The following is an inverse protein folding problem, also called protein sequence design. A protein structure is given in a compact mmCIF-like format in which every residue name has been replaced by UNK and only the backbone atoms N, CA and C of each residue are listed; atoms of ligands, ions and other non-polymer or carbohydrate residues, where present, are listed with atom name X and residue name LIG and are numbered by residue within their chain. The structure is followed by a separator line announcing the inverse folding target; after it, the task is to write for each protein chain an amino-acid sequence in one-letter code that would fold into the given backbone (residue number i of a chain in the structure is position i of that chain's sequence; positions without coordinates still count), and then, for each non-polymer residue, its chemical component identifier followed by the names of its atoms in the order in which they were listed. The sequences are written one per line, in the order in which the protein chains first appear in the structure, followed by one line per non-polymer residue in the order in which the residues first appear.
data_IF_627065466906
#
_entry.id   IF_627065466906
#
_cell.length_a   1.000
_cell.length_b   1.000
_cell.length_c   1.000
_cell.angle_alpha   90.00
_cell.angle_beta   90.00
_cell.angle_gamma   90.00
#
_symmetry.space_group_name_H-M   'P 1'
#
loop_
_entity.id
_entity.type
_entity.pdbx_description
1 polymer ?
#
# COMPACT_ATOMS: atom_id res chain seq x y z
N UNK A 1 2.28 12.83 -29.47
CA UNK A 1 1.13 13.46 -28.70
C UNK A 1 2.00 14.01 -27.43
N UNK A 2 1.49 15.60 -27.34
CA UNK A 2 1.95 16.72 -26.56
C UNK A 2 1.11 16.85 -25.01
N UNK A 3 0.58 16.10 -24.67
CA UNK A 3 -0.34 15.94 -23.72
C UNK A 3 -0.95 14.89 -23.75
N UNK A 4 -1.37 14.65 -22.37
CA UNK A 4 -2.67 13.65 -21.57
C UNK A 4 -3.32 14.09 -20.52
N UNK A 5 -4.70 13.18 -20.57
CA UNK A 5 -5.37 13.36 -19.43
C UNK A 5 -4.82 12.89 -18.09
N UNK A 6 -5.05 13.64 -17.23
CA UNK A 6 -5.12 13.44 -16.04
C UNK A 6 -6.03 14.04 -14.67
N UNK A 7 -6.26 13.73 -13.24
CA UNK A 7 -7.12 14.07 -12.33
C UNK A 7 -6.30 14.13 -11.56
N UNK A 8 -6.47 15.83 -11.69
CA UNK A 8 -5.95 17.03 -10.61
C UNK A 8 -6.67 17.24 -9.89
N UNK A 9 -5.55 17.39 -8.00
CA UNK A 9 -6.34 18.11 -7.34
C UNK A 9 -6.04 19.79 -7.22
N UNK A 10 -7.06 20.54 -7.91
CA UNK A 10 -6.68 21.91 -8.03
C UNK A 10 -6.85 23.12 -6.29
N UNK A 11 -7.85 21.91 -5.95
CA UNK A 11 -8.47 22.76 -4.78
C UNK A 11 -8.59 21.51 -3.73
N UNK A 12 -8.16 21.48 -2.23
CA UNK A 12 -8.86 20.35 -1.10
C UNK A 12 -10.16 20.66 -1.32
N UNK A 13 -10.58 19.64 -0.93
CA UNK A 13 -11.99 19.15 -0.87
C UNK A 13 -13.45 19.64 -1.89
N UNK A 14 -12.37 19.75 -2.77
CA UNK A 14 -12.72 20.03 -4.05
C UNK A 14 -12.69 18.54 -5.22
N UNK A 15 -14.21 18.34 -6.02
CA UNK A 15 -14.08 17.60 -6.87
C UNK A 15 -12.64 17.73 -7.55
N UNK A 16 -11.92 16.48 -7.70
CA UNK A 16 -11.10 16.21 -8.85
C UNK A 16 -10.78 16.76 -10.19
N UNK A 17 -10.53 17.27 -11.09
CA UNK A 17 -10.87 17.74 -12.50
C UNK A 17 -9.59 16.88 -13.32
N UNK A 18 -10.44 16.85 -14.13
CA UNK A 18 -9.35 16.15 -15.54
C UNK A 18 -9.12 16.74 -16.43
N UNK A 19 -8.18 17.43 -16.23
CA UNK A 19 -6.84 18.17 -17.03
C UNK A 19 -6.01 17.56 -18.18
N UNK A 20 -6.08 18.54 -19.45
CA UNK A 20 -5.07 18.03 -20.09
C UNK A 20 -3.44 18.64 -19.64
N UNK A 21 -2.46 17.65 -19.47
CA UNK A 21 -1.21 18.29 -18.49
C UNK A 21 0.17 17.54 -20.25
N UNK A 22 0.98 18.22 -20.14
CA UNK A 22 1.86 18.45 -20.93
C UNK A 22 2.67 16.56 -21.27
N UNK A 23 2.57 16.01 -21.50
CA UNK A 23 3.65 14.96 -21.83
C UNK A 23 5.69 15.47 -21.97
N UNK A 24 5.78 15.53 -20.59
CA UNK A 24 7.86 16.03 -20.80
C UNK A 24 8.62 15.26 -21.58
N UNK A 25 9.69 15.77 -22.15
CA UNK A 25 10.56 15.25 -22.65
C UNK A 25 11.51 14.83 -21.41
N UNK A 26 11.75 13.58 -22.38
CA UNK A 26 12.50 12.20 -21.41
C UNK A 26 14.10 12.74 -21.40
N UNK A 27 14.46 13.12 -19.83
CA UNK A 27 15.97 12.89 -19.78
C UNK A 27 16.51 12.15 -19.93
N UNK A 28 18.08 11.67 -19.32
CA UNK A 28 18.50 10.35 -20.32
C UNK A 28 18.24 9.49 -19.18
N UNK A 29 17.80 8.46 -19.38
CA UNK A 29 17.87 6.99 -18.59
C UNK A 29 15.94 7.23 -17.60
N UNK A 30 15.16 8.19 -18.23
CA UNK A 30 13.41 8.40 -17.84
C UNK A 30 12.68 7.80 -18.66
N UNK A 31 11.68 7.67 -18.33
CA UNK A 31 10.66 6.62 -18.64
C UNK A 31 9.38 6.64 -18.84
N UNK A 32 8.79 7.13 -20.10
CA UNK A 32 7.67 7.36 -20.43
C UNK A 32 6.47 5.86 -19.79
N UNK A 33 5.86 5.97 -19.44
CA UNK A 33 5.28 4.91 -19.10
C UNK A 33 3.39 5.39 -19.17
N UNK A 34 2.54 4.25 -20.14
CA UNK A 34 1.35 4.50 -20.22
C UNK A 34 0.47 3.95 -19.14
N UNK A 35 -0.30 4.72 -18.48
CA UNK A 35 -0.85 3.84 -17.14
C UNK A 35 -1.59 2.67 -17.52
N UNK A 36 -1.81 1.70 -17.05
CA UNK A 36 -3.13 0.75 -17.44
C UNK A 36 -4.08 0.18 -16.49
N UNK A 37 -3.40 0.58 -15.20
CA UNK A 37 -4.24 0.33 -14.01
C UNK A 37 -3.61 1.05 -12.57
N UNK A 38 -4.76 2.31 -12.21
CA UNK A 38 -3.65 2.89 -11.03
C UNK A 38 -5.27 2.48 -9.30
N UNK A 39 -4.53 2.10 -8.79
CA UNK A 39 -4.86 1.75 -7.75
C UNK A 39 -5.54 3.22 -6.39
N UNK A 40 -6.41 3.06 -5.70
CA UNK A 40 -6.66 4.41 -5.17
C UNK A 40 -6.33 3.95 -3.35
N UNK A 41 -5.97 4.65 -2.64
CA UNK A 41 -5.71 4.18 -0.86
C UNK A 41 -6.50 5.36 -0.31
N UNK A 42 -6.59 5.16 1.06
CA UNK A 42 -6.24 6.39 1.78
C UNK A 42 -5.42 7.58 2.25
N UNK A 43 -4.53 7.21 1.45
CA UNK A 43 -3.33 8.49 1.77
C UNK A 43 -4.07 9.13 0.55
N UNK A 44 -4.63 9.06 -0.62
CA UNK A 44 -5.00 10.05 -1.53
C UNK A 44 -6.65 10.90 -1.26
N UNK A 45 -7.15 9.87 -0.34
CA UNK A 45 -8.59 10.32 0.03
C UNK A 45 -7.92 11.22 1.55
N UNK A 46 -6.94 11.11 1.97
CA UNK A 46 -6.38 12.03 3.43
C UNK A 46 -5.44 13.68 2.15
N UNK A 47 -4.69 13.44 1.18
CA UNK A 47 -3.98 14.35 0.69
C UNK A 47 -5.31 15.49 -0.27
N UNK A 48 -6.16 14.50 -0.46
CA UNK A 48 -7.49 15.07 -0.74
C UNK A 48 -8.25 16.61 -0.03
N UNK A 49 -8.09 15.72 1.31
CA UNK A 49 -8.72 16.65 2.30
C UNK A 49 -7.72 17.67 3.12
N UNK A 50 -6.17 17.31 2.64
CA UNK A 50 -5.44 18.51 3.44
C UNK A 50 -3.77 17.62 2.81
N UNK A 51 -2.89 18.41 3.18
CA UNK A 51 -1.47 18.16 2.91
C UNK A 51 -1.40 17.29 3.95
N UNK A 52 -0.09 16.13 3.83
CA UNK A 52 0.02 15.18 4.59
C UNK A 52 1.90 15.79 5.03
N UNK A 53 2.55 16.45 4.35
CA UNK A 53 3.41 17.30 4.17
C UNK A 53 4.09 18.47 3.60
N UNK A 54 4.74 19.08 4.05
CA UNK A 54 5.16 20.28 3.48
C UNK A 54 5.76 20.10 2.39
N UNK A 55 5.72 19.33 1.71
CA UNK A 55 6.02 19.24 0.18
C UNK A 55 5.08 19.06 -0.91
N UNK A 56 3.79 18.68 -0.40
CA UNK A 56 2.65 18.38 -1.03
C UNK A 56 2.01 19.96 -1.89
N UNK A 57 1.74 19.53 -2.97
CA UNK A 57 1.29 21.15 -3.75
C UNK A 57 0.23 21.62 -4.16
N UNK A 58 -0.50 22.42 -4.39
CA UNK A 58 -1.51 22.41 -5.49
C UNK A 58 -1.16 22.91 -6.46
N UNK A 59 -1.38 22.61 -7.98
CA UNK A 59 -2.11 21.83 -8.29
C UNK A 59 -1.57 20.39 -8.56
N UNK A 60 -1.47 19.06 -8.15
CA UNK A 60 -1.18 17.67 -8.21
C UNK A 60 -2.18 16.81 -8.77
N UNK A 61 -1.57 15.89 -9.97
CA UNK A 61 -2.01 14.83 -9.83
C UNK A 61 -2.19 13.49 -8.79
N UNK A 62 -3.50 12.92 -8.66
CA UNK A 62 -3.64 12.54 -7.54
C UNK A 62 -3.10 10.62 -8.07
N UNK A 63 -2.80 9.92 -6.95
CA UNK A 63 -2.55 8.65 -6.94
C UNK A 63 -1.05 8.11 -7.10
N UNK A 64 -0.78 7.20 -6.44
CA UNK A 64 0.86 6.77 -6.15
C UNK A 64 0.77 5.24 -6.34
N UNK A 65 -0.44 4.30 -6.94
CA UNK A 65 -0.27 3.08 -6.97
C UNK A 65 0.05 2.79 -8.35
N UNK A 66 0.74 2.95 -9.26
CA UNK A 66 0.66 2.65 -10.45
C UNK A 66 1.14 1.51 -10.95
N UNK A 67 0.25 0.58 -12.20
CA UNK A 67 0.87 0.01 -13.13
C UNK A 67 0.91 0.46 -14.33
N UNK A 68 2.17 -0.03 -15.59
CA UNK A 68 1.72 0.89 -16.65
C UNK A 68 2.82 -0.15 -17.81
N UNK A 69 2.57 0.36 -18.68
CA UNK A 69 3.43 -0.02 -19.85
C UNK A 69 4.41 0.69 -20.25
N UNK A 70 5.73 0.68 -20.27
CA UNK A 70 6.89 1.16 -21.15
C UNK A 70 6.17 1.62 -22.36
N UNK A 71 6.26 3.01 -22.54
CA UNK A 71 6.02 3.75 -23.96
C UNK A 71 7.26 4.15 -25.01
N UNK A 72 8.14 5.05 -23.98
CA UNK A 72 9.30 5.03 -24.21
C UNK A 72 10.61 5.20 -23.21
N UNK A 73 11.91 4.81 -23.56
CA UNK A 73 13.01 5.24 -22.56
C UNK A 73 13.82 6.02 -23.17
N UNK A 74 14.38 7.05 -22.76
CA UNK A 74 15.41 7.77 -23.20
C UNK A 74 16.86 7.32 -22.58
N UNK A 75 17.48 5.99 -23.33
CA UNK A 75 18.30 5.42 -23.59
C UNK A 75 18.06 3.65 -22.89
N UNK A 76 18.83 3.37 -22.11
CA UNK A 76 19.05 2.10 -21.71
C UNK A 76 18.64 1.78 -20.48
N UNK A 77 17.45 0.80 -19.80
CA UNK A 77 17.46 0.40 -18.89
C UNK A 77 17.24 -1.10 -18.64
N UNK A 78 17.15 -1.48 -17.12
CA UNK A 78 17.30 -2.71 -16.80
C UNK A 78 15.48 -2.84 -15.69
N UNK A 79 15.76 -3.60 -15.28
CA UNK A 79 14.53 -4.09 -13.95
C UNK A 79 15.26 -4.20 -12.72
N UNK A 80 15.19 -4.82 -11.94
CA UNK A 80 15.38 -4.83 -10.20
C UNK A 80 16.48 -5.74 -10.25
N UNK A 81 16.48 -7.04 -11.06
CA UNK A 81 17.11 -8.31 -11.20
C UNK A 81 18.25 -7.88 -12.51
N UNK A 82 18.44 -6.83 -13.39
CA UNK A 82 19.58 -6.50 -14.01
C UNK A 82 18.75 -6.81 -15.47
N UNK A 83 17.88 -7.65 -15.83
CA UNK A 83 16.86 -7.66 -16.72
C UNK A 83 16.71 -6.21 -17.78
N UNK A 84 17.15 -6.71 -19.00
CA UNK A 84 17.17 -5.32 -19.93
C UNK A 84 15.26 -5.16 -20.11
N UNK A 85 14.50 -4.11 -20.26
CA UNK A 85 13.47 -3.74 -20.26
C UNK A 85 13.53 -2.56 -21.23
N UNK A 86 12.12 -2.63 -21.95
CA UNK A 86 11.88 -2.04 -23.24
C UNK A 86 10.35 -1.74 -23.92
N UNK A 87 9.93 -0.74 -24.47
CA UNK A 87 8.56 -0.79 -24.95
C UNK A 87 7.89 -1.52 -25.00
N UNK A 88 6.62 -1.75 -24.33
CA UNK A 88 5.79 -3.10 -24.17
C UNK A 88 6.10 -3.82 -22.79
N UNK A 89 6.83 -3.81 -22.41
CA UNK A 89 6.90 -4.40 -20.65
C UNK A 89 6.25 -3.23 -19.93
N UNK A 90 4.85 -4.53 -19.27
CA UNK A 90 4.62 -4.15 -18.25
C UNK A 90 5.25 -3.86 -16.82
N UNK A 91 5.32 -2.76 -16.02
CA UNK A 91 6.44 -2.85 -15.08
C UNK A 91 5.16 -1.96 -13.40
N UNK A 92 5.81 -1.84 -12.53
CA UNK A 92 5.83 -1.13 -11.75
C UNK A 92 6.89 -0.64 -11.14
N UNK A 93 7.20 0.43 -10.06
CA UNK A 93 8.28 1.13 -10.08
C UNK A 93 8.75 1.72 -8.19
N UNK A 94 9.92 1.51 -8.01
CA UNK A 94 10.12 2.38 -7.08
C UNK A 94 10.01 3.95 -6.88
N UNK A 95 9.81 4.22 -5.56
CA UNK A 95 10.30 5.91 -5.40
C UNK A 95 11.48 6.44 -5.80
N UNK A 96 11.80 7.74 -5.81
CA UNK A 96 13.13 8.24 -5.99
C UNK A 96 13.79 8.06 -4.51
N UNK A 97 15.12 7.41 -4.38
CA UNK A 97 15.99 7.58 -3.64
C UNK A 97 17.75 8.18 -3.71
N UNK A 98 18.26 8.88 -3.04
CA UNK A 98 19.43 9.19 -3.59
C UNK A 98 20.52 8.44 -4.08
N UNK A 99 20.45 7.33 -3.01
CA UNK A 99 21.10 6.21 -3.97
C UNK A 99 22.55 5.95 -2.86
N UNK A 100 22.90 7.39 -2.32
CA UNK A 100 24.12 7.82 -1.95
C UNK A 100 24.41 8.19 -0.54
N UNK A 101 23.59 8.25 0.49
CA UNK A 101 22.93 8.81 1.81
C UNK A 101 22.97 7.43 2.31
N UNK A 102 23.71 7.90 3.94
CA UNK A 102 23.65 6.65 4.70
C UNK A 102 22.69 5.66 4.48
N UNK A 103 21.50 5.93 4.94
CA UNK A 103 20.26 5.02 4.81
C UNK A 103 20.54 4.40 3.01
N UNK A 104 20.63 5.04 1.97
CA UNK A 104 21.13 4.10 1.20
C UNK A 104 21.61 3.34 0.96
N UNK A 105 23.31 3.39 1.37
CA UNK A 105 24.35 2.92 0.95
C UNK A 105 24.91 1.91 1.76
N UNK A 106 24.77 2.81 3.50
CA UNK A 106 24.96 1.96 4.72
C UNK A 106 24.06 0.85 5.62
N UNK A 107 23.13 1.98 5.54
CA UNK A 107 21.86 0.65 6.37
C UNK A 107 21.39 0.21 5.36
N UNK A 108 20.62 0.21 3.89
CA UNK A 108 20.62 -0.68 3.36
C UNK A 108 18.48 0.02 3.00
N UNK A 109 18.44 1.06 3.41
CA UNK A 109 16.80 1.64 4.31
C UNK A 109 16.56 2.49 3.28
N UNK A 110 16.71 2.32 1.89
CA UNK A 110 16.10 3.76 1.14
C UNK A 110 15.19 4.28 1.14
N UNK A 111 13.79 3.64 1.80
CA UNK A 111 12.84 3.96 1.95
C UNK A 111 12.66 5.10 2.81
N UNK A 112 13.73 5.11 3.70
CA UNK A 112 13.95 6.56 4.89
C UNK A 112 14.71 7.87 4.51
N UNK A 113 15.24 7.49 3.24
CA UNK A 113 15.85 8.40 2.34
C UNK A 113 15.54 10.35 2.71
N UNK A 114 16.60 10.81 3.21
CA UNK A 114 16.29 11.91 3.39
C UNK A 114 15.93 13.03 1.51
N UNK A 115 16.64 12.70 0.77
CA UNK A 115 16.36 12.55 -0.36
C UNK A 115 14.79 11.93 -1.08
N UNK A 116 14.47 11.48 -0.85
CA UNK A 116 13.33 10.30 -1.31
C UNK A 116 11.77 11.54 -1.29
N UNK A 117 11.82 11.02 -2.81
CA UNK A 117 10.29 11.36 -3.54
C UNK A 117 9.56 10.69 -3.49
N UNK A 118 8.42 10.65 -3.77
CA UNK A 118 7.08 9.69 -4.10
C UNK A 118 6.04 10.50 -4.96
N UNK A 119 5.02 10.00 -5.48
CA UNK A 119 3.92 10.46 -6.48
C UNK A 119 2.49 10.82 -5.53
N UNK A 120 2.02 11.37 -6.41
CA UNK A 120 0.51 12.32 -6.41
C UNK A 120 0.39 12.83 -5.00
N UNK A 121 1.25 14.02 -5.21
CA UNK A 121 1.39 15.21 -4.61
C UNK A 121 2.54 15.94 -5.10
N UNK A 122 2.80 15.89 -5.92
CA UNK A 122 3.83 16.69 -6.90
C UNK A 122 3.28 17.31 -7.59
N UNK A 123 3.97 18.91 -7.63
CA UNK A 123 3.52 20.04 -8.56
C UNK A 123 3.01 19.72 -9.90
N UNK A 124 1.56 19.95 -10.79
CA UNK A 124 1.23 19.11 -12.14
C UNK A 124 1.90 20.50 -12.95
N UNK A 125 1.73 21.68 -12.47
CA UNK A 125 2.40 22.77 -13.32
C UNK A 125 3.80 22.73 -13.44
N UNK A 126 4.38 22.25 -12.77
CA UNK A 126 5.90 22.38 -12.98
C UNK A 126 6.60 21.25 -13.32
N UNK A 127 7.74 21.25 -14.72
CA UNK A 127 8.69 20.07 -14.69
C UNK A 127 8.51 19.07 -13.96
N UNK A 128 8.45 17.63 -14.21
CA UNK A 128 8.23 17.14 -15.48
C UNK A 128 6.80 16.75 -15.43
N UNK A 129 5.83 17.31 -14.65
CA UNK A 129 4.69 17.55 -14.73
C UNK A 129 3.81 15.98 -14.21
N UNK A 130 4.13 15.24 -14.53
CA UNK A 130 3.21 13.50 -14.63
C UNK A 130 3.97 12.86 -13.85
N UNK A 131 3.59 13.21 -12.14
CA UNK A 131 4.39 12.82 -11.18
C UNK A 131 3.20 12.18 -10.41
N UNK A 132 1.68 11.85 -11.17
CA UNK A 132 1.11 11.15 -10.39
C UNK A 132 0.14 9.88 -11.19
N UNK A 133 -0.34 8.91 -10.59
CA UNK A 133 -0.46 7.46 -11.51
C UNK A 133 -1.83 7.66 -11.89
N UNK A 134 -3.13 8.56 -11.34
CA UNK A 134 -4.15 8.36 -11.91
C UNK A 134 -4.24 9.94 -13.56
N UNK A 135 -3.38 9.25 -13.95
CA UNK A 135 -3.09 9.99 -16.12
C UNK A 135 -2.79 8.84 -16.28
N UNK A 136 -3.22 9.17 -17.54
CA UNK A 136 -3.00 8.10 -19.33
C UNK A 136 -1.40 7.90 -19.19
N UNK A 137 -0.43 8.64 -18.86
CA UNK A 137 0.82 8.48 -18.74
C UNK A 137 1.54 9.21 -17.55
N UNK A 138 2.16 8.74 -17.15
CA UNK A 138 3.43 8.80 -16.24
C UNK A 138 5.05 9.44 -16.44
N UNK A 139 5.73 10.21 -15.77
CA UNK A 139 7.28 10.15 -15.92
C UNK A 139 8.02 9.34 -14.85
N UNK A 140 8.55 8.83 -15.16
CA UNK A 140 9.59 7.92 -14.46
C UNK A 140 11.08 7.83 -14.29
N UNK A 141 11.52 8.73 -13.24
CA UNK A 141 12.58 9.43 -13.35
C UNK A 141 13.97 8.54 -13.01
N UNK A 142 14.81 8.52 -13.97
CA UNK A 142 15.97 7.73 -13.91
C UNK A 142 16.61 6.87 -12.53
N UNK A 143 16.18 7.74 -11.56
CA UNK A 143 16.75 7.26 -10.15
C UNK A 143 15.93 5.87 -9.44
N UNK A 144 14.35 5.92 -10.10
CA UNK A 144 13.68 4.97 -10.14
C UNK A 144 14.14 3.43 -10.43
N UNK A 145 13.83 2.19 -9.66
CA UNK A 145 14.04 1.14 -9.72
C UNK A 145 12.68 0.87 -10.40
N UNK A 146 13.03 -0.04 -11.96
CA UNK A 146 11.81 -0.53 -12.36
C UNK A 146 11.70 -2.30 -12.01
N UNK A 147 10.46 -2.24 -11.88
CA UNK A 147 10.13 -3.85 -11.18
C UNK A 147 9.22 -4.62 -12.79
N UNK A 148 9.58 -5.37 -13.33
CA UNK A 148 9.07 -6.41 -14.13
C UNK A 148 7.57 -6.95 -13.56
N UNK A 149 6.20 -6.57 -13.98
CA UNK A 149 4.99 -7.57 -13.77
C UNK A 149 5.16 -8.52 -14.27
N UNK A 150 4.92 -9.94 -13.27
CA UNK A 150 4.65 -11.33 -13.73
C UNK A 150 3.45 -11.56 -14.85
N UNK A 151 3.58 -11.87 -15.88
CA UNK A 151 2.17 -12.35 -16.81
C UNK A 151 1.11 -13.11 -16.16
N UNK A 152 0.89 -13.82 -15.09
CA UNK A 152 -0.32 -14.01 -14.18
C UNK A 152 -0.73 -13.10 -13.59
N UNK A 153 0.01 -11.99 -13.24
CA UNK A 153 -0.59 -11.02 -11.74
C UNK A 153 -1.17 -10.07 -12.68
N UNK A 154 -2.24 -9.40 -12.50
CA UNK A 154 -3.42 -8.37 -13.14
C UNK A 154 -2.74 -7.07 -12.85
N UNK A 155 -2.87 -6.62 -13.57
CA UNK A 155 -2.53 -4.84 -13.42
C UNK A 155 -2.99 -4.01 -12.45
N UNK A 156 -4.23 -4.50 -11.81
CA UNK A 156 -4.69 -3.96 -10.76
C UNK A 156 -4.21 -4.78 -9.52
N UNK A 157 -3.99 -5.90 -9.60
CA UNK A 157 -3.42 -6.41 -8.13
C UNK A 157 -1.73 -5.81 -8.21
N UNK A 158 -0.86 -5.62 -9.30
CA UNK A 158 0.49 -5.11 -9.50
C UNK A 158 0.32 -3.44 -8.87
N UNK A 159 -0.42 -2.76 -9.77
CA UNK A 159 -0.76 -1.63 -8.93
C UNK A 159 -1.26 -1.25 -7.27
N UNK A 160 -1.84 -2.37 -6.75
CA UNK A 160 -1.74 -2.54 -5.51
C UNK A 160 -0.54 -2.81 -4.74
N UNK A 161 0.36 -3.64 -5.62
CA UNK A 161 1.91 -4.19 -5.17
C UNK A 161 2.73 -2.80 -5.21
N UNK A 162 2.57 -1.40 -5.57
CA UNK A 162 3.28 -0.86 -5.78
C UNK A 162 2.86 -0.02 -4.73
N UNK A 163 2.09 0.61 -3.50
CA UNK A 163 1.66 0.63 -1.85
C UNK A 163 1.28 -0.05 -0.77
N UNK A 164 0.17 -0.96 -0.91
CA UNK A 164 -0.23 -1.72 0.37
C UNK A 164 0.62 -3.10 0.41
N UNK A 165 0.77 -3.95 -0.43
CA UNK A 165 1.40 -4.92 -0.79
C UNK A 165 2.61 -4.54 -0.47
N UNK A 166 3.49 -4.17 -1.22
CA UNK A 166 5.07 -3.94 -0.76
C UNK A 166 5.15 -3.71 0.56
N UNK A 167 3.93 -2.61 1.67
CA UNK A 167 4.31 -2.04 2.86
C UNK A 167 3.99 -3.32 3.76
N UNK A 168 2.89 -3.76 3.73
CA UNK A 168 2.70 -5.44 4.16
C UNK A 168 4.11 -6.44 4.39
N UNK A 169 4.65 -6.88 3.36
CA UNK A 169 5.93 -7.26 3.18
C UNK A 169 6.88 -6.73 3.44
N UNK A 170 7.20 -5.60 3.47
CA UNK A 170 8.39 -5.05 4.75
C UNK A 170 7.77 -4.96 5.58
N UNK A 171 6.43 -4.78 6.80
CA UNK A 171 5.66 -5.05 8.08
C UNK A 171 6.34 -6.85 8.26
N UNK A 172 6.16 -7.65 7.82
CA UNK A 172 6.84 -8.96 7.72
C UNK A 172 8.46 -9.29 8.03
N UNK A 173 9.08 -8.21 6.87
CA UNK A 173 10.54 -8.65 7.02
C UNK A 173 11.07 -7.61 8.11
N UNK A 174 10.55 -6.89 8.97
CA UNK A 174 11.39 -6.68 10.30
C UNK A 174 10.37 -7.38 11.11
N UNK A 175 9.04 -8.02 10.94
CA UNK A 175 8.53 -9.05 12.39
C UNK A 175 9.43 -10.59 12.69
N UNK A 176 10.20 -10.53 11.15
CA UNK A 176 10.88 -11.72 10.94
C UNK A 176 10.05 -13.44 10.85
N UNK A 177 10.44 -14.11 11.31
CA UNK A 177 9.43 -15.60 11.08
C UNK A 177 8.52 -15.55 12.50
N UNK A 178 7.21 -15.84 11.50
CA UNK A 178 6.23 -16.55 12.34
C UNK A 178 6.01 -18.09 12.60
N UNK A 179 5.97 -18.47 14.03
CA UNK A 179 6.63 -19.60 14.14
C UNK A 179 4.94 -20.07 14.21
N UNK A 180 5.01 -22.25 14.11
CA UNK A 180 3.85 -22.31 13.88
C UNK A 180 2.84 -22.41 14.73
N UNK A 181 3.12 -22.36 15.88
CA UNK A 181 2.20 -22.20 17.01
C UNK A 181 1.76 -20.70 17.40
N UNK A 182 2.03 -19.97 16.66
CA UNK A 182 1.65 -18.57 16.45
C UNK A 182 0.49 -18.32 16.19
N UNK A 183 -0.32 -17.23 17.22
CA UNK A 183 -1.37 -16.31 17.02
C UNK A 183 -1.28 -15.36 16.74
N UNK A 184 -1.45 -14.43 15.23
CA UNK A 184 -1.47 -13.42 15.08
C UNK A 184 -2.82 -12.54 14.93
N UNK A 185 -3.05 -11.86 15.04
CA UNK A 185 -3.99 -10.78 14.93
C UNK A 185 -3.76 -9.34 14.35
N UNK A 186 -4.94 -9.33 13.05
CA UNK A 186 -4.64 -8.35 12.04
C UNK A 186 -5.67 -7.44 12.16
N UNK A 187 -5.17 -5.99 12.79
CA UNK A 187 -6.02 -5.05 12.97
C UNK A 187 -6.36 -4.21 11.89
N UNK A 188 -7.76 -4.04 11.24
CA UNK A 188 -7.82 -3.70 9.68
C UNK A 188 -8.09 -4.46 9.11
N UNK A 189 -9.23 -4.20 8.25
CA UNK A 189 -10.01 -5.27 7.31
C UNK A 189 -9.84 -4.83 5.59
N UNK A 190 -9.17 -3.65 5.73
CA UNK A 190 -9.25 -2.97 4.06
C UNK A 190 -7.71 -3.66 3.47
N UNK A 191 -7.67 -2.92 2.21
CA UNK A 191 -6.27 -3.50 1.51
C UNK A 191 -5.02 -4.01 2.18
N UNK A 192 -4.56 -3.22 3.21
CA UNK A 192 -3.32 -3.90 3.80
C UNK A 192 -3.53 -5.25 4.43
N UNK A 193 -4.80 -4.97 5.56
CA UNK A 193 -4.88 -5.81 6.50
C UNK A 193 -5.21 -7.28 5.94
N UNK A 194 -6.18 -7.28 4.57
CA UNK A 194 -6.66 -8.73 4.06
C UNK A 194 -5.60 -9.12 3.16
N UNK A 195 -4.14 -8.62 2.88
CA UNK A 195 -3.14 -9.11 2.22
C UNK A 195 -2.13 -9.62 3.38
N UNK A 196 -1.88 -8.88 4.41
CA UNK A 196 -1.56 -8.97 5.70
C UNK A 196 -1.89 -10.21 6.11
N UNK A 197 -3.20 -10.63 6.05
CA UNK A 197 -3.77 -11.93 6.49
C UNK A 197 -3.73 -13.02 5.48
N UNK A 198 -3.51 -12.93 4.22
CA UNK A 198 -3.10 -13.92 3.29
C UNK A 198 -1.46 -14.54 3.98
N UNK A 199 -0.61 -13.53 3.86
CA UNK A 199 0.62 -13.56 4.58
C UNK A 199 1.53 -14.60 5.62
N UNK A 200 0.21 -13.78 6.55
CA UNK A 200 0.35 -14.75 7.72
C UNK A 200 -0.18 -16.01 7.71
N UNK A 201 -1.33 -16.59 6.94
CA UNK A 201 -1.73 -17.54 7.00
C UNK A 201 -0.89 -18.45 6.33
N UNK A 202 0.22 -17.79 4.83
CA UNK A 202 1.18 -18.62 4.42
C UNK A 202 2.55 -19.04 4.53
N UNK A 203 2.89 -17.77 6.36
CA UNK A 203 4.36 -18.02 6.60
C UNK A 203 3.71 -19.22 7.97
N UNK A 204 2.61 -19.44 7.84
CA UNK A 204 2.31 -20.89 8.68
C UNK A 204 1.85 -20.06 10.76
N UNK A 205 0.72 -19.21 10.13
CA UNK A 205 0.51 -18.71 11.32
C UNK A 205 -0.31 -19.62 12.20
N UNK A 206 -0.60 -20.08 13.34
CA UNK A 206 -1.63 -21.41 13.65
C UNK A 206 -2.75 -20.76 13.35
N UNK A 207 -2.80 -19.59 13.83
CA UNK A 207 -4.73 -18.80 13.83
C UNK A 207 -4.39 -17.60 13.32
N UNK A 208 -4.79 -17.21 12.17
CA UNK A 208 -4.85 -15.52 12.00
C UNK A 208 -6.73 -15.34 12.30
N UNK A 209 -6.53 -13.81 13.02
CA UNK A 209 -7.82 -13.32 13.90
C UNK A 209 -7.58 -11.81 13.04
N UNK A 210 -8.75 -11.63 12.19
CA UNK A 210 -8.94 -10.33 11.84
C UNK A 210 -9.71 -9.30 12.36
N UNK A 211 -9.37 -8.48 12.59
CA UNK A 211 -10.49 -7.27 13.71
C UNK A 211 -10.71 -6.08 12.45
N UNK A 212 -11.99 -5.69 12.40
CA UNK A 212 -12.13 -4.47 11.46
C UNK A 212 -13.85 -4.56 10.82
N UNK A 213 -14.17 -3.67 10.25
CA UNK A 213 -15.70 -3.29 9.41
C UNK A 213 -14.89 -2.81 8.06
N UNK A 214 -16.14 -1.98 7.21
CA UNK A 214 -17.09 -3.20 8.01
C UNK A 214 -17.51 -4.64 7.22
N UNK A 215 -18.94 -5.39 7.36
CA UNK A 215 -18.39 -6.83 7.17
C UNK A 215 -18.49 -7.23 5.68
N UNK A 216 -18.62 -6.51 4.66
CA UNK A 216 -17.88 -7.11 3.27
C UNK A 216 -16.54 -7.19 2.69
N UNK A 217 -15.57 -6.41 3.86
CA UNK A 217 -14.18 -5.95 3.76
C UNK A 217 -13.81 -7.44 5.07
N UNK A 218 -14.43 -7.96 5.45
CA UNK A 218 -14.12 -8.61 6.43
C UNK A 218 -14.55 -10.58 5.83
N UNK A 219 -15.53 -10.37 5.20
CA UNK A 219 -15.62 -11.41 4.09
C UNK A 219 -14.48 -11.92 3.51
N UNK A 220 -14.10 -10.45 2.75
CA UNK A 220 -12.35 -11.02 1.92
C UNK A 220 -11.27 -11.24 2.98
N UNK A 221 -11.23 -10.99 4.09
CA UNK A 221 -10.54 -11.16 5.26
C UNK A 221 -10.57 -13.11 5.33
N UNK A 222 -11.59 -13.27 5.70
CA UNK A 222 -11.95 -14.54 5.94
C UNK A 222 -11.55 -15.61 4.29
N UNK A 223 -12.02 -15.17 3.30
CA UNK A 223 -11.51 -15.96 2.04
C UNK A 223 -9.96 -15.57 1.83
N UNK A 224 -9.23 -14.31 2.61
CA UNK A 224 -7.71 -14.55 2.54
C UNK A 224 -7.16 -15.39 3.35
N UNK A 225 -7.67 -16.24 4.51
CA UNK A 225 -7.31 -17.06 4.94
C UNK A 225 -7.57 -16.74 6.81
N UNK A 226 -8.46 -15.97 6.85
CA UNK A 226 -8.51 -15.42 8.21
C UNK A 226 -9.36 -17.02 8.82
N UNK A 227 -8.98 -17.18 10.35
CA UNK A 227 -9.27 -18.22 10.58
C UNK A 227 -10.54 -17.62 11.50
N UNK A 228 -10.31 -16.77 12.47
CA UNK A 228 -12.04 -16.20 12.39
C UNK A 228 -11.94 -14.45 12.37
N UNK A 229 -13.08 -13.91 12.46
CA UNK A 229 -13.18 -12.21 11.96
C UNK A 229 -14.17 -11.29 12.55
N UNK A 230 -13.54 -10.36 13.58
CA UNK A 230 -14.90 -9.63 14.14
C UNK A 230 -14.67 -8.72 13.46
N UNK A 231 -16.07 -8.22 13.76
CA UNK A 231 -17.25 -6.70 13.07
C UNK A 231 -16.84 -5.79 14.31
N UNK A 232 -16.11 -4.92 14.38
CA UNK A 232 -16.41 -3.32 14.97
C UNK A 232 -17.67 -2.74 15.19
N UNK A 233 -18.35 -2.88 13.86
CA UNK A 233 -19.91 -2.38 14.00
C UNK A 233 -20.54 -3.20 14.85
N UNK A 234 -19.87 -4.50 15.41
CA UNK A 234 -21.11 -5.34 16.21
C UNK A 234 -20.24 -5.33 17.31
N UNK A 235 -19.00 -5.51 17.67
CA UNK A 235 -18.53 -5.24 18.65
C UNK A 235 -17.81 -3.96 19.56
N UNK A 236 -18.14 -3.03 19.49
CA UNK A 236 -18.06 -1.72 20.28
C UNK A 236 -17.14 -1.69 21.50
N UNK A 237 -16.97 -2.50 22.34
CA UNK A 237 -16.11 -2.32 23.29
C UNK A 237 -15.37 -2.66 23.01
N UNK A 238 -14.31 -2.26 23.83
CA UNK A 238 -12.64 -3.12 23.62
C UNK A 238 -12.59 -4.11 24.68
N UNK A 239 -12.76 -4.25 25.81
CA UNK A 239 -12.46 -5.00 26.76
C UNK A 239 -13.20 -6.29 25.38
N UNK A 240 -14.36 -6.50 25.80
CA UNK A 240 -14.87 -7.63 25.09
C UNK A 240 -13.80 -7.95 23.43
N UNK A 241 -13.63 -7.10 22.56
CA UNK A 241 -12.66 -7.34 21.31
C UNK A 241 -11.23 -7.79 22.31
N UNK A 242 -10.99 -7.24 23.33
CA UNK A 242 -9.51 -8.05 24.05
C UNK A 242 -10.01 -9.29 24.48
N UNK A 243 -11.42 -9.99 25.15
CA UNK A 243 -11.39 -10.83 25.77
C UNK A 243 -11.73 -11.88 24.34
N UNK A 244 -12.08 -11.50 23.35
CA UNK A 244 -12.60 -12.58 22.34
C UNK A 244 -11.05 -12.68 21.99
N UNK A 245 -10.19 -12.19 21.55
CA UNK A 245 -8.36 -12.20 21.47
C UNK A 245 -8.03 -13.51 22.43
N UNK A 246 -8.46 -13.58 23.76
CA UNK A 246 -8.33 -14.09 24.47
C UNK A 246 -8.72 -15.75 24.63
N UNK A 247 -9.36 -15.57 24.59
CA UNK A 247 -10.62 -17.01 23.92
C UNK A 247 -10.05 -17.90 22.75
N UNK A 248 -9.50 -17.36 21.63
CA UNK A 248 -8.76 -18.34 20.92
C UNK A 248 -7.30 -18.52 21.22
N UNK A 249 -6.71 -17.66 22.47
CA UNK A 249 -5.17 -17.96 23.02
C UNK A 249 -5.32 -18.47 24.26
N UNK A 250 -6.33 -19.06 24.75
CA UNK A 250 -5.99 -19.74 25.66
C UNK A 250 -5.90 -18.72 27.52
N UNK A 251 -6.63 -17.96 26.59
CA UNK A 251 -6.41 -16.54 27.90
C UNK A 251 -4.56 -15.64 28.26
N UNK A 252 -3.87 -16.01 27.12
CA UNK A 252 -2.40 -15.72 27.11
C UNK A 252 -2.58 -14.42 26.47
N UNK A 253 -3.24 -13.94 25.46
CA UNK A 253 -3.48 -12.88 24.45
C UNK A 253 -2.24 -13.38 23.03
N UNK A 254 -2.33 -12.83 22.14
CA UNK A 254 -1.65 -12.63 20.75
C UNK A 254 -0.47 -12.89 20.97
N UNK A 255 0.45 -13.81 20.16
CA UNK A 255 1.67 -13.68 19.81
C UNK A 255 2.47 -12.25 19.27
N UNK A 256 1.42 -11.96 18.01
CA UNK A 256 1.76 -11.02 16.99
C UNK A 256 0.67 -10.38 16.77
N UNK A 257 0.87 -8.94 16.97
CA UNK A 257 -0.17 -8.04 16.41
C UNK A 257 0.16 -7.00 14.96
N UNK A 258 -0.22 -6.92 14.28
CA UNK A 258 -0.61 -6.78 12.80
C UNK A 258 -0.68 -5.58 12.54
N UNK A 259 -0.96 -4.11 12.97
CA UNK A 259 -1.87 -2.85 13.12
C UNK A 259 -1.95 -2.37 11.72
N UNK A 260 -2.47 -2.11 11.03
CA UNK A 260 -3.03 -1.55 9.76
C UNK A 260 -3.86 -0.52 9.39
N UNK A 261 -4.29 -0.34 10.67
CA UNK A 261 -5.66 0.87 10.34
C UNK A 261 -5.05 2.09 10.69
N UNK A 262 -5.94 3.17 11.68
CA UNK A 262 -5.65 4.41 11.91
C UNK A 262 -4.67 4.15 12.93
N UNK A 263 -4.30 5.39 13.83
CA UNK A 263 -3.30 5.31 14.83
C UNK A 263 -3.84 4.55 16.24
N UNK A 264 -5.14 5.09 16.17
CA UNK A 264 -6.20 5.24 17.35
C UNK A 264 -6.30 3.15 17.77
N UNK A 265 -5.89 2.87 16.66
CA UNK A 265 -5.95 1.15 17.31
C UNK A 265 -5.05 0.26 17.65
N UNK A 266 -3.66 1.76 17.87
CA UNK A 266 -2.57 1.15 18.63
C UNK A 266 -2.62 0.44 19.73
N UNK A 267 -3.56 1.43 21.04
CA UNK A 267 -3.25 1.11 22.52
C UNK A 267 -4.57 -0.29 22.45
N UNK A 268 -5.06 -0.66 21.70
CA UNK A 268 -6.14 -1.75 21.59
C UNK A 268 -5.19 -3.00 21.07
N UNK A 269 -4.82 -2.88 20.38
CA UNK A 269 -3.79 -3.55 19.94
C UNK A 269 -2.80 -4.24 20.96
N UNK A 270 -2.05 -3.27 21.24
CA UNK A 270 -0.80 -3.45 22.19
C UNK A 270 -1.63 -4.27 23.45
N UNK A 271 -2.72 -3.90 24.20
CA UNK A 271 -3.98 -4.64 24.98
C UNK A 271 -4.37 -6.40 24.41
N UNK A 272 -4.29 -6.64 23.20
CA UNK A 272 -4.28 -7.83 23.20
C UNK A 272 -2.90 -8.86 22.23
N UNK A 273 -2.02 -8.20 23.06
CA UNK A 273 -0.69 -9.33 22.93
C UNK A 273 -0.51 -9.42 24.60
N UNK A 274 0.57 -11.19 24.35
CA UNK A 274 0.85 -11.33 25.55
C UNK A 274 2.06 -10.73 25.27
N UNK A 275 2.69 -11.03 27.01
CA UNK A 275 4.26 -10.61 27.45
C UNK A 275 5.11 -11.33 26.50
N UNK A 276 6.20 -10.65 25.89
CA UNK A 276 6.94 -11.50 25.06
C UNK A 276 6.16 -11.22 23.71
N UNK A 277 5.15 -10.39 23.18
CA UNK A 277 4.63 -10.22 22.29
C UNK A 277 5.15 -9.29 20.97
N UNK A 278 5.11 -9.37 19.85
CA UNK A 278 5.62 -8.35 18.79
C UNK A 278 4.42 -7.71 18.13
N UNK A 279 4.34 -6.43 18.04
CA UNK A 279 3.58 -5.50 17.39
C UNK A 279 4.18 -4.99 15.93
N UNK A 280 3.67 -4.88 15.08
CA UNK A 280 3.93 -4.35 14.00
C UNK A 280 3.24 -2.98 13.47
N UNK A 281 3.45 -2.42 13.73
CA UNK A 281 2.58 -0.84 13.38
C UNK A 281 2.73 -0.33 11.89
N UNK A 282 1.68 -0.65 11.08
CA UNK A 282 1.38 0.17 9.80
C UNK A 282 1.24 1.20 9.48
N UNK A 283 0.12 1.27 9.88
CA UNK A 283 -1.00 2.18 10.11
C UNK A 283 -0.95 3.36 10.29
N UNK A 284 -1.75 4.30 9.98
CA UNK A 284 -1.31 5.88 10.03
C UNK A 284 -2.49 6.81 9.74
N UNK A 285 -2.92 7.71 10.46
CA UNK A 285 -3.74 8.87 10.35
C UNK A 285 -4.07 8.64 12.03
N UNK A 286 -4.52 10.36 12.48
CA UNK A 286 -5.12 9.95 14.02
C UNK A 286 -3.62 10.00 14.75
N UNK A 287 -4.08 10.23 15.65
CA UNK A 287 -3.35 10.15 17.26
C UNK A 287 -3.95 8.71 18.08
N UNK A 288 -2.88 8.39 18.93
CA UNK A 288 -3.13 7.64 19.73
C UNK A 288 -1.64 7.82 21.16
N UNK A 289 -2.53 8.10 22.31
CA UNK A 289 -1.79 7.80 23.40
C UNK A 289 -1.11 6.51 23.76
N UNK A 290 0.00 6.05 24.49
CA UNK A 290 0.37 4.82 25.22
C UNK A 290 0.85 4.75 26.10
N UNK A 291 -0.06 4.16 27.18
CA UNK A 291 0.55 4.42 28.49
C UNK A 291 1.85 3.46 28.68
N UNK A 292 2.99 4.10 29.10
CA UNK A 292 4.11 3.12 28.82
C UNK A 292 4.01 1.83 29.95
N UNK A 293 3.03 2.84 30.93
CA UNK A 293 3.42 1.68 32.65
C UNK A 293 2.34 0.33 32.16
N UNK A 294 1.47 0.20 31.13
CA UNK A 294 0.70 -0.78 30.44
C UNK A 294 1.02 -1.52 29.08
N UNK A 295 2.36 -0.98 29.02
CA UNK A 295 3.03 -2.15 27.87
C UNK A 295 3.41 -3.24 28.25
N UNK A 296 3.19 -4.34 27.14
CA UNK A 296 3.74 -5.82 27.74
C UNK A 296 4.97 -6.18 28.10
N UNK A 297 5.56 -7.06 29.05
CA UNK A 297 6.65 -6.72 29.38
C UNK A 297 7.38 -7.72 28.11
N UNK A 298 8.44 -7.37 28.19
CA UNK A 298 9.08 -7.93 26.82
C UNK A 298 8.54 -7.88 25.48
N UNK A 299 7.62 -6.43 25.21
CA UNK A 299 7.05 -6.15 23.79
C UNK A 299 8.44 -5.72 22.80
N UNK A 300 8.48 -6.08 21.63
CA UNK A 300 9.03 -5.74 20.29
C UNK A 300 7.80 -4.76 19.61
N UNK A 301 8.16 -3.87 19.50
CA UNK A 301 7.61 -2.80 18.75
C UNK A 301 7.94 -2.35 17.62
N UNK A 302 7.57 -2.52 16.31
CA UNK A 302 8.08 -2.33 14.99
C UNK A 302 7.15 -1.06 14.26
N UNK A 303 7.88 -0.15 13.73
CA UNK A 303 7.21 1.07 13.14
C UNK A 303 7.84 0.55 11.83
N UNK A 304 6.34 0.25 10.49
CA UNK A 304 6.71 0.57 8.90
C UNK A 304 6.21 1.38 8.28
N UNK A 305 6.92 1.93 7.31
CA UNK A 305 6.24 3.28 6.13
C UNK A 305 7.20 2.68 5.14
N UNK A 306 5.99 2.72 4.29
CA UNK A 306 6.71 1.95 2.63
C UNK A 306 7.17 0.76 3.18
N UNK A 307 7.99 0.55 1.86
CA UNK A 307 8.69 -0.58 1.36
C UNK A 307 10.33 -0.37 1.06
N UNK A 308 11.22 -1.40 0.92
CA UNK A 308 12.73 -1.16 0.40
C UNK A 308 12.05 -2.06 -1.14
N UNK A 309 12.65 -1.54 -2.45
CA UNK A 309 12.50 -1.77 -3.37
C UNK A 309 12.40 -3.48 -3.58
N UNK A 310 13.09 -4.26 -3.46
CA UNK A 310 13.23 -5.20 -3.04
C UNK A 310 11.24 -6.20 -2.36
N UNK A 311 10.82 -5.13 -1.50
CA UNK A 311 9.24 -5.54 -1.27
C UNK A 311 8.44 -5.66 -2.32
N UNK A 312 8.80 -4.39 -3.58
CA UNK A 312 7.68 -4.71 -4.96
C UNK A 312 7.71 -6.16 -5.81
N UNK A 313 9.52 -6.44 -5.53
CA UNK A 313 9.41 -8.07 -6.04
C UNK A 313 9.11 -8.98 -5.23
N UNK A 314 8.94 -9.07 -4.21
CA UNK A 314 8.17 -9.84 -2.97
C UNK A 314 6.89 -10.05 -3.56
N UNK A 315 6.37 -8.71 -3.44
CA UNK A 315 4.60 -9.00 -3.56
C UNK A 315 3.86 -9.29 -4.84
N UNK A 316 5.02 -8.94 -5.81
CA UNK A 316 4.74 -9.31 -7.27
C UNK A 316 4.86 -11.21 -7.13
N UNK A 317 5.81 -11.46 -6.65
CA UNK A 317 6.48 -12.42 -6.35
C UNK A 317 5.47 -13.96 -5.60
N UNK A 318 4.98 -12.88 -4.53
CA UNK A 318 4.09 -13.68 -3.44
C UNK A 318 2.74 -13.65 -4.60
N UNK A 319 2.37 -12.79 -5.39
CA UNK A 319 0.65 -12.82 -6.04
C UNK A 319 0.87 -13.36 -7.20
N UNK A 320 1.55 -13.83 -7.81
CA UNK A 320 2.11 -14.64 -8.82
C UNK A 320 2.11 -16.10 -8.18
N UNK A 321 2.86 -16.65 -7.24
CA UNK A 321 2.74 -18.14 -6.44
C UNK A 321 2.17 -18.70 -5.86
N UNK A 322 0.70 -17.26 -5.37
CA UNK A 322 -0.30 -17.84 -4.62
C UNK A 322 -1.95 -17.66 -5.21
N UNK A 323 -1.49 -17.67 -5.99
CA UNK A 323 -2.93 -16.78 -7.07
C UNK A 323 -3.86 -17.96 -6.99
N UNK A 324 -3.63 -19.59 -6.91
CA UNK A 324 -4.38 -20.14 -6.72
C UNK A 324 -5.34 -20.40 -5.24
N UNK A 325 -3.85 -20.00 -4.60
CA UNK A 325 -4.25 -20.39 -2.92
C UNK A 325 -5.18 -19.17 -1.87
N UNK A 326 -5.02 -18.47 -2.34
CA UNK A 326 -5.77 -16.38 -2.40
C UNK A 326 -6.27 -15.98 -3.51
N UNK A 327 -7.57 -15.49 -3.26
CA UNK A 327 -8.29 -14.84 -4.57
C UNK A 327 -8.04 -13.08 -3.99
N UNK A 328 -6.71 -12.73 -4.34
CA UNK A 328 -6.34 -11.46 -4.15
C UNK A 328 -7.17 -10.61 -5.58
N UNK A 329 -7.62 -11.01 -7.03
CA UNK A 329 -8.38 -10.03 -7.28
C UNK A 329 -9.52 -9.82 -6.77
N UNK A 330 -10.02 -10.63 -5.40
CA UNK A 330 -11.56 -10.48 -4.71
C UNK A 330 -10.83 -8.59 -3.89
N UNK A 331 -9.69 -8.52 -4.06
CA UNK A 331 -8.94 -6.96 -2.95
C UNK A 331 -9.55 -5.67 -4.14
N UNK A 332 -9.46 -5.95 -5.39
CA UNK A 332 -9.97 -4.69 -6.59
C UNK A 332 -11.69 -4.52 -6.54
N UNK A 333 -11.77 -4.31 -5.36
CA UNK A 333 -13.85 -4.73 -5.77
C UNK A 333 -14.72 -3.86 -6.49
N UNK A 334 -13.74 -2.86 -7.06
CA UNK A 334 -14.52 -1.72 -8.33
C UNK A 334 -13.14 -1.26 -9.10
N UNK A 335 -13.78 -1.44 -10.79
CA UNK A 335 -13.17 -0.11 -11.43
C UNK A 335 -14.04 0.34 -11.80
N UNK A 336 -13.41 1.85 -12.44
CA UNK A 336 -13.64 2.93 -12.51
C UNK A 336 -13.11 3.81 -13.77
N UNK A 337 -13.50 4.42 -14.91
CA UNK A 337 -12.64 5.19 -15.99
C UNK A 337 -12.17 6.05 -15.54
N UNK A 338 -11.27 7.02 -15.93
CA UNK A 338 -10.65 8.18 -15.42
C UNK A 338 -11.83 9.38 -15.21
N UNK A 339 -12.58 9.48 -15.94
CA UNK A 339 -13.69 10.10 -16.06
C UNK A 339 -14.23 10.12 -14.53
N UNK A 340 -14.63 8.94 -13.97
CA UNK A 340 -15.41 8.54 -12.74
C UNK A 340 -14.90 8.30 -11.79
N UNK A 341 -13.14 9.22 -11.48
CA UNK A 341 -12.09 9.29 -10.22
C UNK A 341 -12.71 9.32 -9.17
N UNK A 342 -13.76 10.91 -9.17
CA UNK A 342 -14.60 11.45 -8.30
C UNK A 342 -15.09 10.18 -7.67
N UNK A 343 -15.75 9.38 -8.38
CA UNK A 343 -17.43 8.66 -7.34
C UNK A 343 -15.88 7.33 -6.86
N UNK A 344 -14.75 6.88 -7.47
CA UNK A 344 -14.07 6.00 -6.99
C UNK A 344 -13.71 6.85 -6.32
N UNK A 345 -13.13 7.88 -5.79
CA UNK A 345 -12.27 8.45 -4.42
C UNK A 345 -13.61 8.20 -3.43
N UNK A 346 -14.87 8.70 -3.67
CA UNK A 346 -16.14 8.68 -2.62
C UNK A 346 -16.02 7.55 -1.96
N UNK A 347 -16.10 6.61 -3.21
CA UNK A 347 -16.57 4.99 -2.43
C UNK A 347 -15.13 4.32 -1.94
N UNK A 348 -14.06 4.89 -2.27
CA UNK A 348 -12.91 4.89 -1.42
C UNK A 348 -13.10 5.04 0.76
N UNK A 349 -13.23 6.82 0.26
CA UNK A 349 -13.77 7.44 2.00
C UNK A 349 -14.58 6.77 2.47
N UNK A 350 -15.54 6.32 1.86
CA UNK A 350 -17.04 5.74 2.71
C UNK A 350 -17.03 4.14 2.96
N UNK A 351 -15.94 3.73 2.33
CA UNK A 351 -15.22 2.38 2.79
C UNK A 351 -16.40 1.23 1.93
N UNK A 352 -17.21 1.78 1.37
CA UNK A 352 -18.59 1.12 -0.05
C UNK A 352 -16.94 -0.29 -0.66
N UNK A 353 -16.01 0.61 -0.84
CA UNK A 353 -15.00 -0.60 -1.61
C UNK A 353 -13.94 -1.12 -1.23
N UNK A 354 -13.41 -2.15 -1.08
CA UNK A 354 -12.17 -2.48 -0.83
C UNK A 354 -10.80 -1.75 -1.17
N UNK A 355 -10.79 -1.57 -2.47
CA UNK A 355 -9.97 -1.00 -3.24
C UNK A 355 -10.09 -0.90 -4.76
N UNK A 356 -10.66 0.66 -4.64
CA UNK A 356 -10.89 0.70 -6.15
C UNK A 356 -9.84 0.84 -7.47
N UNK A 357 -9.67 0.34 -8.22
CA UNK A 357 -9.17 0.65 -9.44
C UNK A 357 -9.54 2.11 -10.82
N UNK A 358 -8.61 2.41 -10.96
CA UNK A 358 -8.88 3.89 -12.07
C UNK A 358 -8.36 2.56 -13.71
N UNK A 359 -9.30 2.74 -14.31
CA UNK A 359 -8.42 2.14 -16.08
C UNK A 359 -8.59 3.16 -16.55
N UNK A 360 -7.68 2.91 -17.77
CA UNK A 360 -7.75 3.64 -19.33
C UNK A 360 -7.84 3.20 -20.43
N UNK A 361 -8.61 4.38 -21.02
CA UNK A 361 -8.75 3.70 -22.51
C UNK A 361 -7.67 2.87 -23.29
N UNK A 362 -7.68 1.96 -23.95
CA UNK A 362 -6.55 1.12 -24.35
C UNK A 362 -6.26 2.25 -25.80
#
# INVERSE_FOLDING_TARGET
MNDCRAAVVTALNQPLEILRVPIPELEPGAVLVKIVASTLCGTDVHRWHGPLSPKDSLPFITGHEPCGVIEAINGRRTDILGQPVGPGDRIVWSYVACGSCYYCSVALQPCICPGRASWGHNPSDKYPYLLGSVAEYMYVPPECLLIRVPDEVSSASAAAAACAYRTVMHGFDRLGKIVPNETVVILGSGPLGNFATAVAKDRGAKRVLTIGAPANRLAVAKRMGADAVLDLDAVSDLEDRVAWVREYTAGRGADVVIQVANNAATPEGLAMLRPGGRFVHIGSGGKAEIPVDKLPEQLTFYTVRSGEPRHWLQALEFLSSRKDVFPFEEMISASYPLERVNEALAAMASYEVVKPVITFAT
#
